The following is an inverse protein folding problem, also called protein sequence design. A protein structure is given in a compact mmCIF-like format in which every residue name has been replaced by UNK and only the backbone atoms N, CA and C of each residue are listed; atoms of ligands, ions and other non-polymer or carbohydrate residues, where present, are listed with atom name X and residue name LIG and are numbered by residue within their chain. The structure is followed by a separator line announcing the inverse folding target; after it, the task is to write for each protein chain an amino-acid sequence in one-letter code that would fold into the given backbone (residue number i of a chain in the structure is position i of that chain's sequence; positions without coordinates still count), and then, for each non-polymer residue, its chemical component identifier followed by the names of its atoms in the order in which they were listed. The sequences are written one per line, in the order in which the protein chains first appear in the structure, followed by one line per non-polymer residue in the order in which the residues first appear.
data_IF_502094686187
#
_entry.id   IF_502094686187
#
_cell.length_a   1.000
_cell.length_b   1.000
_cell.length_c   1.000
_cell.angle_alpha   90.00
_cell.angle_beta   90.00
_cell.angle_gamma   90.00
#
_symmetry.space_group_name_H-M   'P 1'
#
loop_
_entity.id
_entity.type
_entity.pdbx_description
1 polymer ?
#
# COMPACT_ATOMS: atom_id res chain seq x y z
N UNK A 1 51.94 -9.82 13.19
CA UNK A 1 50.95 -11.20 13.78
C UNK A 1 49.49 -10.59 13.11
N UNK A 2 49.35 -10.47 11.81
CA UNK A 2 48.97 -12.57 10.74
C UNK A 2 47.55 -12.42 11.33
N UNK A 3 46.69 -12.26 10.86
CA UNK A 3 45.06 -12.55 10.87
C UNK A 3 44.32 -12.62 9.68
N UNK A 4 45.07 -12.71 8.28
CA UNK A 4 43.81 -12.75 7.30
C UNK A 4 42.71 -13.64 7.34
N UNK A 5 41.55 -12.77 6.69
CA UNK A 5 40.37 -13.90 6.36
C UNK A 5 39.96 -13.40 4.98
N UNK A 6 40.00 -14.35 4.33
CA UNK A 6 39.50 -15.29 3.27
C UNK A 6 38.16 -14.81 2.83
N UNK A 7 37.88 -13.80 2.07
CA UNK A 7 38.03 -14.33 0.58
C UNK A 7 36.12 -14.95 -0.07
N UNK A 8 35.33 -13.90 0.00
CA UNK A 8 34.44 -14.50 -1.14
C UNK A 8 34.28 -13.67 -2.41
N UNK A 9 35.25 -13.99 -3.43
CA UNK A 9 35.27 -13.56 -5.12
C UNK A 9 34.16 -14.40 -5.81
N UNK A 10 33.29 -13.75 -5.84
CA UNK A 10 32.15 -14.52 -6.52
C UNK A 10 32.65 -14.10 -8.13
N UNK A 11 32.33 -15.48 -9.11
CA UNK A 11 33.61 -14.60 -10.44
C UNK A 11 32.44 -14.29 -11.41
N UNK A 12 32.89 -12.97 -12.09
CA UNK A 12 32.21 -12.77 -13.21
C UNK A 12 32.38 -12.97 -14.29
N UNK A 13 31.23 -13.47 -15.00
CA UNK A 13 30.56 -13.82 -16.32
C UNK A 13 30.75 -12.73 -17.40
N UNK A 14 31.69 -12.15 -17.93
CA UNK A 14 31.43 -11.72 -18.79
C UNK A 14 31.21 -12.33 -20.31
N UNK A 15 30.30 -12.27 -20.77
CA UNK A 15 29.99 -12.87 -22.57
C UNK A 15 29.26 -11.62 -22.87
N UNK A 16 30.29 -11.66 -24.00
CA UNK A 16 30.06 -10.89 -24.97
C UNK A 16 28.51 -10.81 -25.63
N UNK A 17 28.08 -9.45 -26.12
CA UNK A 17 27.44 -9.33 -27.06
C UNK A 17 27.28 -9.45 -28.40
N UNK A 18 27.47 -10.47 -28.84
CA UNK A 18 27.31 -10.70 -30.43
C UNK A 18 26.12 -10.54 -31.11
N UNK A 19 26.24 -10.48 -32.32
CA UNK A 19 25.07 -9.62 -33.33
C UNK A 19 24.10 -10.97 -33.83
N UNK A 20 22.76 -10.42 -34.12
CA UNK A 20 21.42 -11.35 -34.45
C UNK A 20 22.10 -12.39 -35.74
N UNK A 21 21.05 -13.05 -35.30
CA UNK A 21 20.94 -13.62 -36.70
C UNK A 21 19.43 -14.38 -36.89
N UNK A 22 18.82 -13.64 -37.94
CA UNK A 22 17.16 -14.09 -38.09
C UNK A 22 17.45 -15.79 -38.78
N UNK A 23 16.33 -16.32 -37.85
CA UNK A 23 16.15 -17.85 -38.11
C UNK A 23 15.14 -18.01 -39.31
N UNK A 24 15.50 -17.98 -40.49
CA UNK A 24 14.80 -18.56 -41.93
C UNK A 24 14.89 -19.61 -41.75
N UNK A 25 13.47 -20.19 -41.77
CA UNK A 25 12.94 -21.77 -41.96
C UNK A 25 13.50 -22.15 -43.30
N UNK A 26 14.08 -24.03 -43.08
CA UNK A 26 15.07 -23.77 -44.32
C UNK A 26 13.52 -25.24 -45.78
N UNK A 27 13.70 -24.76 -46.29
CA UNK A 27 12.78 -25.59 -47.49
C UNK A 27 13.33 -26.74 -47.85
N UNK A 28 12.89 -27.83 -47.40
CA UNK A 28 13.05 -29.31 -47.68
C UNK A 28 12.03 -29.63 -48.74
N UNK A 29 12.13 -29.90 -49.81
CA UNK A 29 11.57 -30.69 -50.83
C UNK A 29 12.65 -31.56 -50.96
N UNK A 30 11.86 -32.55 -50.88
CA UNK A 30 11.96 -33.82 -51.94
C UNK A 30 13.12 -35.27 -51.57
N UNK A 31 12.96 -35.87 -51.19
CA UNK A 31 13.47 -37.52 -51.81
C UNK A 31 12.85 -38.75 -51.05
N UNK A 32 11.57 -38.77 -52.06
CA UNK A 32 11.20 -40.11 -52.34
C UNK A 32 12.08 -41.60 -52.78
N UNK A 33 11.49 -42.15 -51.71
CA UNK A 33 12.11 -43.74 -52.43
C UNK A 33 11.85 -44.66 -51.43
N UNK A 34 10.89 -45.87 -51.76
CA UNK A 34 10.07 -46.73 -51.36
C UNK A 34 10.16 -47.36 -50.20
N UNK A 35 9.67 -47.82 -48.99
CA UNK A 35 9.22 -49.27 -48.52
C UNK A 35 8.12 -49.05 -48.39
N UNK A 36 7.40 -50.23 -48.34
CA UNK A 36 5.83 -50.11 -47.79
C UNK A 36 5.72 -50.75 -46.33
N UNK A 37 4.81 -49.72 -45.62
CA UNK A 37 4.65 -50.06 -44.28
C UNK A 37 3.09 -49.30 -44.26
N UNK A 38 2.12 -50.47 -44.37
CA UNK A 38 0.71 -50.24 -43.96
C UNK A 38 0.19 -48.90 -43.54
N UNK A 39 0.03 -47.58 -43.85
CA UNK A 39 -0.71 -46.51 -42.38
C UNK A 39 -1.86 -47.34 -42.21
N UNK A 40 -1.71 -47.53 -40.95
CA UNK A 40 -2.82 -47.41 -40.08
C UNK A 40 -3.30 -45.89 -40.03
N UNK A 41 -4.30 -46.19 -40.63
CA UNK A 41 -5.03 -44.58 -40.98
C UNK A 41 -5.99 -44.69 -39.45
N UNK A 42 -5.02 -45.01 -37.90
CA UNK A 42 -6.09 -44.08 -36.94
C UNK A 42 -6.51 -43.18 -37.23
N UNK A 43 -7.92 -42.76 -37.24
CA UNK A 43 -8.78 -41.70 -37.22
C UNK A 43 -8.86 -41.42 -36.08
N UNK A 44 -7.69 -40.18 -36.26
CA UNK A 44 -8.25 -38.57 -35.57
C UNK A 44 -9.56 -38.10 -35.92
N UNK A 45 -10.62 -38.82 -35.07
CA UNK A 45 -11.53 -38.34 -34.89
C UNK A 45 -11.52 -37.00 -34.01
N UNK A 46 -11.30 -35.65 -34.65
CA UNK A 46 -11.72 -34.70 -33.87
C UNK A 46 -13.14 -34.18 -34.80
N UNK A 47 -13.91 -33.93 -33.05
CA UNK A 47 -15.06 -33.41 -33.46
C UNK A 47 -15.59 -32.83 -34.09
N UNK A 48 -16.32 -32.94 -35.59
CA UNK A 48 -16.64 -31.48 -36.07
C UNK A 48 -17.30 -30.42 -35.55
N UNK A 49 -16.73 -29.43 -35.37
CA UNK A 49 -17.32 -28.08 -34.53
C UNK A 49 -18.79 -27.90 -34.74
N UNK A 50 -19.24 -27.71 -33.90
CA UNK A 50 -20.91 -27.36 -34.11
C UNK A 50 -20.93 -25.74 -35.27
N UNK A 51 -21.70 -25.70 -36.11
CA UNK A 51 -21.88 -24.67 -36.74
C UNK A 51 -22.38 -23.71 -35.93
N UNK A 52 -21.78 -22.67 -35.89
CA UNK A 52 -22.06 -21.12 -34.80
C UNK A 52 -20.92 -21.24 -33.82
N UNK A 53 -20.26 -22.45 -33.32
CA UNK A 53 -19.65 -22.03 -32.33
C UNK A 53 -18.14 -21.31 -32.44
N UNK A 54 -18.40 -20.11 -32.31
CA UNK A 54 -17.02 -19.06 -32.55
C UNK A 54 -15.78 -20.06 -31.40
N UNK A 55 -14.54 -19.45 -32.01
CA UNK A 55 -13.04 -20.11 -30.60
C UNK A 55 -12.95 -19.36 -30.00
N UNK A 56 -12.79 -19.88 -28.47
CA UNK A 56 -12.45 -18.83 -27.37
C UNK A 56 -11.27 -17.50 -27.86
N UNK A 57 -10.55 -18.21 -28.93
CA UNK A 57 -9.27 -17.18 -29.41
C UNK A 57 -9.66 -16.15 -30.69
N UNK A 58 -10.74 -16.86 -31.44
CA UNK A 58 -12.09 -15.55 -31.70
C UNK A 58 -12.44 -14.69 -31.22
N UNK A 59 -13.02 -15.29 -30.66
CA UNK A 59 -13.70 -14.14 -29.13
C UNK A 59 -12.93 -13.29 -28.69
N UNK A 60 -11.76 -13.92 -28.08
CA UNK A 60 -10.42 -12.83 -27.63
C UNK A 60 -9.86 -12.41 -28.34
N UNK A 61 -10.30 -11.73 -30.10
CA UNK A 61 -8.48 -11.95 -30.80
C UNK A 61 -7.06 -13.16 -30.26
N UNK A 62 -6.95 -13.56 -29.73
CA UNK A 62 -6.06 -14.35 -29.29
C UNK A 62 -5.66 -13.37 -27.78
N UNK A 63 -6.62 -12.67 -27.14
CA UNK A 63 -6.03 -12.09 -25.88
C UNK A 63 -6.58 -12.70 -25.19
N UNK A 64 -5.52 -13.19 -24.28
CA UNK A 64 -5.31 -14.24 -22.92
C UNK A 64 -4.73 -13.33 -21.91
N UNK A 65 -5.43 -12.83 -21.08
CA UNK A 65 -5.04 -11.93 -19.80
C UNK A 65 -4.60 -12.76 -18.59
N UNK A 66 -5.07 -14.39 -18.77
CA UNK A 66 -4.64 -15.20 -17.25
C UNK A 66 -3.30 -15.71 -17.98
N UNK A 67 -2.27 -15.10 -19.18
CA UNK A 67 -1.49 -15.74 -19.66
C UNK A 67 -0.12 -14.79 -18.20
N UNK A 68 -0.36 -13.28 -17.99
CA UNK A 68 0.58 -12.76 -17.20
C UNK A 68 0.02 -13.10 -15.75
N UNK A 69 -1.25 -13.41 -15.62
CA UNK A 69 -1.34 -14.17 -13.87
C UNK A 69 -1.15 -15.29 -13.57
N UNK A 70 -0.13 -16.28 -14.44
CA UNK A 70 -0.20 -17.43 -14.26
C UNK A 70 0.91 -17.74 -13.07
N UNK A 71 2.22 -17.15 -13.18
CA UNK A 71 2.98 -17.02 -12.36
C UNK A 71 3.35 -16.09 -11.44
N UNK A 72 3.88 -15.73 -10.42
CA UNK A 72 4.47 -15.06 -9.41
C UNK A 72 5.26 -14.07 -10.39
N UNK A 73 6.67 -14.58 -10.91
CA UNK A 73 7.31 -13.55 -11.57
C UNK A 73 6.77 -12.62 -12.89
N UNK A 74 5.43 -13.60 -13.42
CA UNK A 74 4.86 -12.76 -14.77
C UNK A 74 4.13 -11.70 -14.15
N UNK A 75 3.67 -11.60 -12.75
CA UNK A 75 2.84 -10.61 -12.26
C UNK A 75 3.26 -9.49 -11.97
N UNK A 76 5.08 -10.30 -11.30
CA UNK A 76 5.62 -8.78 -10.93
C UNK A 76 6.46 -8.08 -11.83
N UNK A 77 6.13 -8.50 -13.03
CA UNK A 77 6.41 -7.68 -14.19
C UNK A 77 5.63 -6.88 -14.88
N UNK A 78 4.16 -7.07 -14.97
CA UNK A 78 3.50 -6.07 -14.80
C UNK A 78 2.42 -5.48 -13.51
N UNK A 79 3.01 -5.48 -12.73
CA UNK A 79 2.76 -4.80 -11.54
C UNK A 79 2.49 -3.18 -11.46
N UNK A 80 1.54 -2.59 -11.82
CA UNK A 80 1.15 -0.97 -11.71
C UNK A 80 1.74 -0.18 -10.70
N UNK A 81 1.54 -0.86 -9.59
CA UNK A 81 1.27 -0.34 -8.22
C UNK A 81 1.69 -1.17 -7.00
N UNK A 82 3.07 -0.26 -6.62
CA UNK A 82 3.00 -0.87 -5.45
C UNK A 82 3.05 0.18 -3.82
N UNK A 83 2.54 -0.40 -2.49
CA UNK A 83 2.42 0.19 -1.78
C UNK A 83 3.58 -0.29 -1.07
N UNK A 84 3.96 1.04 -0.38
CA UNK A 84 5.47 0.90 0.46
C UNK A 84 5.08 1.53 1.66
N UNK A 85 5.93 1.52 2.74
CA UNK A 85 5.18 2.33 4.29
C UNK A 85 5.90 3.88 4.13
N UNK A 86 6.39 4.69 3.09
CA UNK A 86 5.90 6.10 2.49
C UNK A 86 4.72 6.39 1.92
N UNK A 87 4.51 5.62 1.84
CA UNK A 87 2.27 6.35 1.76
C UNK A 87 1.77 6.10 2.46
N UNK A 88 2.03 5.70 3.95
CA UNK A 88 1.40 5.42 5.00
C UNK A 88 1.39 7.13 5.87
N UNK A 89 0.07 7.34 6.21
CA UNK A 89 -0.11 8.22 7.39
C UNK A 89 -0.77 7.25 8.41
N UNK A 90 -0.02 7.28 10.08
CA UNK A 90 -0.90 6.56 11.00
C UNK A 90 -1.69 8.04 12.02
N UNK A 91 -3.22 8.12 11.92
CA UNK A 91 -3.67 8.63 13.05
C UNK A 91 -3.85 7.98 14.03
N UNK A 92 -3.55 8.67 14.91
CA UNK A 92 -3.32 9.18 16.47
C UNK A 92 -4.89 9.59 17.14
N UNK A 93 -5.51 8.64 18.27
CA UNK A 93 -6.15 9.43 19.32
C UNK A 93 -5.94 10.15 19.95
N UNK A 94 -5.76 11.18 20.81
CA UNK A 94 -4.85 11.95 21.72
C UNK A 94 -6.46 12.21 22.77
N UNK A 95 -5.65 11.69 24.15
CA UNK A 95 -7.05 12.10 25.22
C UNK A 95 -5.98 13.52 26.53
N UNK A 96 -6.58 13.98 27.71
CA UNK A 96 -5.82 14.51 28.91
C UNK A 96 -5.70 13.32 29.46
N UNK A 97 -4.57 13.48 30.34
CA UNK A 97 -4.39 12.41 31.63
C UNK A 97 -2.89 11.94 31.66
N UNK A 98 -3.25 11.00 32.46
CA UNK A 98 -1.57 10.25 32.22
C UNK A 98 -1.86 8.81 32.69
N UNK A 99 -1.32 7.99 31.54
CA UNK A 99 -0.99 6.44 31.85
C UNK A 99 -2.07 5.61 31.08
N UNK A 100 -3.01 6.25 30.67
CA UNK A 100 -4.48 5.66 29.82
C UNK A 100 -4.47 5.45 28.65
N UNK A 101 -5.36 4.26 28.24
CA UNK A 101 -5.52 3.54 27.21
C UNK A 101 -7.05 3.29 27.17
N UNK A 102 -7.78 3.98 26.07
CA UNK A 102 -9.01 3.42 26.28
C UNK A 102 -9.63 3.10 24.59
N UNK A 103 -9.95 1.83 25.17
CA UNK A 103 -10.72 1.54 23.46
C UNK A 103 -11.52 2.20 22.74
N UNK A 104 -11.69 2.42 21.54
CA UNK A 104 -12.80 2.38 20.78
C UNK A 104 -13.52 1.50 20.64
N UNK A 105 -14.85 1.66 21.11
CA UNK A 105 -15.34 -0.05 20.71
C UNK A 105 -15.87 0.21 19.16
N UNK A 106 -16.02 1.07 18.23
CA UNK A 106 -16.60 0.96 17.23
C UNK A 106 -15.32 0.92 15.86
N UNK A 107 -13.61 0.74 16.71
CA UNK A 107 -12.78 1.11 15.90
C UNK A 107 -11.90 0.02 16.52
N UNK A 108 -12.34 -2.03 16.78
CA UNK A 108 -11.21 -2.66 17.43
C UNK A 108 -10.08 -2.65 16.81
N UNK A 109 -9.15 -2.52 18.21
CA UNK A 109 -7.83 -2.37 18.29
C UNK A 109 -7.22 -0.96 18.26
N UNK A 110 -8.01 0.18 18.33
CA UNK A 110 -7.84 1.47 18.14
C UNK A 110 -7.84 2.09 19.24
N UNK A 111 -7.21 3.06 19.81
CA UNK A 111 -7.04 3.48 21.09
C UNK A 111 -7.56 5.24 21.65
N UNK A 112 -7.33 5.52 22.62
CA UNK A 112 -7.45 6.86 23.14
C UNK A 112 -6.35 6.77 23.61
N UNK A 113 -5.04 7.54 23.37
CA UNK A 113 -4.27 7.60 24.48
C UNK A 113 -3.80 8.65 25.16
N UNK A 114 -3.57 8.73 25.86
CA UNK A 114 -2.82 10.05 26.84
C UNK A 114 -1.00 10.48 25.83
N UNK A 115 -0.74 11.55 26.22
CA UNK A 115 0.36 12.45 25.86
C UNK A 115 2.01 11.55 26.06
N UNK A 116 1.93 10.61 27.41
CA UNK A 116 2.79 10.25 27.45
C UNK A 116 2.43 8.68 26.30
N UNK A 117 1.76 8.17 26.67
CA UNK A 117 1.67 7.17 25.69
C UNK A 117 1.43 7.41 23.81
N UNK A 118 0.79 8.29 23.54
CA UNK A 118 1.08 9.00 22.49
C UNK A 118 2.04 9.11 21.41
N UNK A 119 3.16 9.46 22.60
CA UNK A 119 4.67 9.59 22.07
C UNK A 119 5.37 8.47 22.08
N UNK A 120 4.85 7.13 22.94
CA UNK A 120 5.56 5.61 22.92
C UNK A 120 4.86 5.32 21.15
N UNK A 121 3.92 5.78 20.82
CA UNK A 121 3.61 5.22 19.96
C UNK A 121 3.95 6.07 18.16
N UNK A 122 4.41 7.13 18.54
CA UNK A 122 5.13 8.02 17.13
C UNK A 122 6.30 7.48 17.32
N UNK A 123 7.50 7.18 18.55
CA UNK A 123 8.33 5.70 18.27
C UNK A 123 8.39 4.62 18.26
N UNK A 124 7.07 4.11 18.02
CA UNK A 124 6.80 3.13 17.23
C UNK A 124 6.99 3.08 15.63
N UNK A 125 5.96 4.27 15.32
CA UNK A 125 5.68 5.07 14.11
C UNK A 125 6.92 4.73 13.27
N UNK A 126 7.98 5.43 13.81
CA UNK A 126 9.62 6.28 13.38
C UNK A 126 10.47 4.42 13.42
N UNK A 127 10.40 4.08 14.31
CA UNK A 127 10.56 2.36 14.16
C UNK A 127 10.09 1.69 12.99
N UNK A 128 8.86 1.88 12.69
CA UNK A 128 8.23 0.90 11.77
C UNK A 128 9.11 1.66 10.25
N UNK A 129 9.39 2.63 10.18
CA UNK A 129 9.54 3.55 8.77
C UNK A 129 8.01 4.64 8.42
N UNK A 130 7.36 4.87 9.22
CA UNK A 130 5.69 5.46 8.93
C UNK A 130 6.58 7.04 8.76
N UNK A 131 6.56 7.59 7.66
CA UNK A 131 6.38 9.07 8.02
C UNK A 131 6.38 9.87 8.18
N UNK A 132 4.86 9.87 8.57
CA UNK A 132 3.81 10.47 9.01
C UNK A 132 2.75 10.16 10.07
N UNK A 133 2.49 11.11 11.53
CA UNK A 133 1.26 10.61 12.54
C UNK A 133 0.29 11.71 12.35
N UNK A 134 -0.75 11.25 12.28
CA UNK A 134 -2.42 12.56 12.20
C UNK A 134 -3.03 12.51 13.58
N UNK A 135 -2.69 13.74 14.43
CA UNK A 135 -3.00 13.57 15.35
C UNK A 135 -4.51 14.28 15.63
N UNK A 136 -5.82 13.76 16.68
CA UNK A 136 -6.97 13.90 16.68
C UNK A 136 -6.97 14.07 17.84
N UNK A 137 -7.64 15.05 18.87
CA UNK A 137 -7.72 15.48 19.85
C UNK A 137 -9.16 14.41 20.53
N UNK A 138 -9.74 13.84 21.52
CA UNK A 138 -10.95 13.77 22.38
C UNK A 138 -10.92 14.63 23.29
N UNK A 139 -11.69 15.36 23.05
CA UNK A 139 -11.87 16.52 24.31
C UNK A 139 -13.01 16.47 25.06
N UNK A 140 -12.94 16.28 26.63
CA UNK A 140 -13.42 16.36 27.96
C UNK A 140 -15.28 17.50 27.55
N UNK A 141 -15.86 16.65 27.42
CA UNK A 141 -17.10 17.72 27.20
C UNK A 141 -17.30 18.91 28.08
N UNK A 142 -16.85 19.13 29.10
CA UNK A 142 -16.96 20.27 29.84
C UNK A 142 -16.26 21.80 29.33
N UNK A 143 -14.58 21.01 28.64
CA UNK A 143 -13.80 22.01 27.94
C UNK A 143 -14.33 22.35 26.61
N UNK A 144 -15.77 21.75 25.89
CA UNK A 144 -16.58 22.10 24.63
C UNK A 144 -17.32 23.38 25.56
N UNK A 145 -17.33 24.49 24.57
CA UNK A 145 -18.46 25.50 24.29
C UNK A 145 -19.25 25.97 23.25
N UNK A 146 -19.73 26.91 23.05
CA UNK A 146 -20.57 27.09 21.41
C UNK A 146 -19.48 27.41 20.35
N UNK A 147 -18.47 28.06 20.73
CA UNK A 147 -17.60 28.62 20.05
C UNK A 147 -16.39 28.19 19.63
N UNK A 148 -15.90 26.85 20.90
CA UNK A 148 -14.76 26.19 20.37
C UNK A 148 -13.77 26.88 21.03
N UNK A 149 -13.58 27.20 21.79
CA UNK A 149 -13.19 28.76 22.60
C UNK A 149 -11.16 27.94 23.25
N UNK A 150 -11.39 26.71 23.61
CA UNK A 150 -10.24 25.71 23.47
C UNK A 150 -9.50 25.45 22.91
N UNK A 151 -10.08 25.31 21.61
CA UNK A 151 -8.84 25.77 19.91
C UNK A 151 -7.48 26.84 20.62
N UNK A 152 -7.72 27.60 21.12
CA UNK A 152 -7.27 28.57 21.31
C UNK A 152 -5.93 28.83 22.01
N UNK A 153 -6.07 28.36 22.74
CA UNK A 153 -4.97 27.48 24.36
C UNK A 153 -3.94 27.24 23.92
N UNK A 154 -2.88 27.90 23.93
CA UNK A 154 -0.93 27.61 23.17
C UNK A 154 -0.82 26.13 24.22
N UNK A 155 -1.73 25.27 25.26
CA UNK A 155 -1.05 24.54 26.23
C UNK A 155 -2.73 23.20 25.46
N UNK A 156 -3.45 23.78 24.54
CA UNK A 156 -4.04 22.37 24.29
C UNK A 156 -3.45 21.31 24.44
N UNK A 157 -4.26 19.97 23.88
CA UNK A 157 -3.76 18.41 24.28
C UNK A 157 -3.27 18.69 23.12
N UNK A 158 -3.19 18.42 21.62
CA UNK A 158 -2.49 18.53 20.33
C UNK A 158 -1.37 19.65 20.13
N UNK A 159 -1.49 20.18 20.68
CA UNK A 159 -0.24 21.51 20.93
C UNK A 159 0.88 21.12 21.77
N UNK A 160 0.55 20.51 22.83
CA UNK A 160 1.35 19.63 23.69
C UNK A 160 2.03 18.47 23.40
N UNK A 161 0.88 17.57 22.88
CA UNK A 161 1.76 16.46 21.98
C UNK A 161 2.17 16.80 21.06
N UNK A 162 2.02 17.55 19.95
CA UNK A 162 2.61 17.73 18.76
C UNK A 162 4.45 18.37 19.45
N UNK A 163 4.52 19.54 20.83
CA UNK A 163 5.80 19.42 20.95
C UNK A 163 6.56 18.17 21.79
N UNK A 164 5.40 17.45 22.28
CA UNK A 164 6.26 16.53 22.96
C UNK A 164 6.83 15.11 22.00
N UNK A 165 5.77 14.59 20.94
CA UNK A 165 6.43 14.16 20.14
C UNK A 165 7.52 14.54 19.62
N UNK A 166 7.39 16.25 18.91
CA UNK A 166 9.00 16.03 18.25
C UNK A 166 9.92 16.58 18.85
N UNK A 167 9.60 16.31 20.51
CA UNK A 167 11.19 16.30 21.21
C UNK A 167 11.65 15.07 20.84
N UNK A 168 10.76 13.89 21.08
CA UNK A 168 11.22 12.46 21.27
C UNK A 168 11.47 12.06 19.85
N UNK A 169 11.04 12.18 18.60
CA UNK A 169 10.87 12.18 17.45
C UNK A 169 11.45 13.21 16.65
N UNK A 170 12.37 13.89 16.03
CA UNK A 170 12.35 14.99 15.65
C UNK A 170 11.95 15.03 14.04
N UNK A 171 12.43 13.77 13.42
CA UNK A 171 11.99 13.83 12.44
C UNK A 171 11.23 12.85 11.71
N UNK A 172 9.97 12.84 12.31
CA UNK A 172 8.66 12.14 12.10
C UNK A 172 7.76 13.42 11.67
N UNK A 173 6.88 13.62 10.40
CA UNK A 173 6.48 14.16 10.26
C UNK A 173 4.64 14.14 11.23
N UNK A 174 4.48 15.49 11.65
CA UNK A 174 2.88 15.51 12.30
C UNK A 174 1.71 16.49 11.51
N UNK A 175 1.06 15.87 11.82
CA UNK A 175 -0.30 16.29 10.46
C UNK A 175 -1.33 16.69 12.04
N UNK A 176 -1.43 17.91 11.86
CA UNK A 176 -2.35 18.45 13.19
C UNK A 176 -3.81 18.78 12.31
N UNK A 177 -5.10 18.53 13.03
CA UNK A 177 -6.31 18.52 12.74
C UNK A 177 -6.85 19.93 12.88
N UNK A 178 -7.56 21.13 11.59
CA UNK A 178 -7.70 22.31 12.07
C UNK A 178 -9.03 21.89 11.94
N UNK A 179 -9.96 22.38 12.78
CA UNK A 179 -11.31 21.97 12.99
C UNK A 179 -12.12 22.14 14.19
N UNK A 180 -13.24 22.70 14.43
CA UNK A 180 -13.74 23.39 15.63
C UNK A 180 -14.50 21.99 15.97
N UNK A 181 -15.00 20.72 15.46
CA UNK A 181 -15.70 20.09 15.82
C UNK A 181 -15.16 19.41 17.57
N UNK A 182 -14.32 19.16 17.67
CA UNK A 182 -13.95 18.63 18.95
C UNK A 182 -13.75 19.32 20.15
N UNK A 183 -13.93 20.65 20.02
CA UNK A 183 -13.91 21.58 20.68
C UNK A 183 -15.53 22.38 20.92
N UNK A 184 -16.29 21.76 19.88
CA UNK A 184 -17.47 22.74 20.04
C UNK A 184 -19.16 21.94 20.37
N UNK A 185 -19.67 22.73 21.67
CA UNK A 185 -20.51 21.71 22.71
C UNK A 185 -21.39 21.09 21.27
N UNK A 186 -22.08 21.59 20.39
CA UNK A 186 -22.54 21.06 19.27
C UNK A 186 -22.05 19.92 18.36
N UNK A 187 -20.74 20.01 17.83
CA UNK A 187 -19.85 19.08 17.31
C UNK A 187 -19.84 19.28 15.66
N UNK A 188 -20.09 20.42 15.74
CA UNK A 188 -19.54 21.23 14.37
C UNK A 188 -18.43 21.81 13.99
N UNK A 189 -17.77 21.33 12.96
CA UNK A 189 -16.38 22.62 12.99
C UNK A 189 -16.42 24.15 12.60
N UNK A 190 -17.40 24.73 12.38
CA UNK A 190 -17.77 26.25 12.62
C UNK A 190 -18.70 26.59 13.16
N UNK A 191 -18.79 27.53 13.83
CA UNK A 191 -19.47 28.62 14.51
C UNK A 191 -21.03 28.52 14.54
N UNK A 192 -22.07 28.22 15.15
CA UNK A 192 -23.17 27.62 15.07
C UNK A 192 -23.69 29.49 15.58
N UNK A 193 -24.23 29.89 14.38
CA UNK A 193 -25.30 30.80 15.29
C UNK A 193 -26.82 30.95 14.37
N UNK A 194 -28.09 31.03 14.75
CA UNK A 194 -29.59 30.98 14.20
C UNK A 194 -29.59 29.38 13.31
N UNK A 195 -29.10 28.46 13.60
CA UNK A 195 -29.27 27.15 13.33
C UNK A 195 -28.20 26.93 11.75
N UNK A 196 -27.17 27.82 11.89
CA UNK A 196 -26.77 27.96 10.15
C UNK A 196 -24.99 28.26 11.03
N UNK A 197 -23.96 27.39 10.19
CA UNK A 197 -22.30 27.67 10.73
C UNK A 197 -22.15 28.30 10.03
N UNK A 198 -21.37 29.57 10.48
CA UNK A 198 -21.35 31.00 9.95
C UNK A 198 -19.83 30.79 9.05
N UNK A 199 -19.35 31.01 8.07
CA UNK A 199 -18.48 31.29 7.60
C UNK A 199 -16.94 32.11 8.22
N UNK A 200 -17.65 33.39 8.01
CA UNK A 200 -16.85 34.68 8.42
C UNK A 200 -17.49 35.50 9.50
#
# INVERSE_FOLDING_TARGET
MTGQSEGNRVPGNGAAIAAGTSCRIGDERLAMLETGIRRSLMNRFTPARPAGSRSVDEITGSRRLRRMRKADWSRRLVQENRLTVDDLIWPIFVIEGENRREEIPAMPGVYRLTLDLAVKEAERAAKLGIPAIATFPNIEIDRRDQTGSHILDPENVINRATRAIKAAVPEIGIITDAALDPFTSHGHDGILRDGVIVND
#
